data_IF_367764711984
#
_entry.id   IF_367764711984
#
_cell.length_a   1.000
_cell.length_b   1.000
_cell.length_c   1.000
_cell.angle_alpha   90.00
_cell.angle_beta   90.00
_cell.angle_gamma   90.00
#
_symmetry.space_group_name_H-M   'P 1'
#
loop_
_entity.id
_entity.type
_entity.pdbx_description
1 polymer ?
#
# COMPACT_ATOMS: atom_id res chain seq x y z
N UNK A 1 -1.69 7.61 2.87
CA UNK A 1 -0.63 8.76 2.62
C UNK A 1 -0.29 9.77 3.00
N UNK A 2 0.42 10.44 3.52
CA UNK A 2 0.33 11.72 4.01
C UNK A 2 1.33 12.60 2.94
N UNK A 3 1.00 13.03 1.63
CA UNK A 3 1.49 13.73 0.45
C UNK A 3 1.89 15.04 1.15
N UNK A 4 2.92 14.81 0.30
CA UNK A 4 3.56 16.45 0.18
C UNK A 4 2.29 17.64 -0.64
N UNK A 5 2.47 17.37 -1.66
CA UNK A 5 1.30 17.52 -2.60
C UNK A 5 0.25 16.74 -2.99
N UNK A 6 -0.80 17.08 -2.34
CA UNK A 6 -1.85 15.90 -1.85
C UNK A 6 -3.06 16.28 -2.68
N UNK A 7 -3.28 17.56 -2.86
CA UNK A 7 -4.72 18.05 -3.19
C UNK A 7 -4.33 18.90 -4.45
N UNK A 8 -5.13 18.58 -5.39
CA UNK A 8 -4.79 19.36 -6.72
C UNK A 8 -5.79 20.72 -6.74
N UNK A 9 -5.12 21.71 -6.75
CA UNK A 9 -5.38 23.20 -6.84
C UNK A 9 -5.83 23.46 -8.28
N UNK A 10 -7.43 23.43 -9.04
CA UNK A 10 -8.04 23.76 -9.43
C UNK A 10 -8.25 25.33 -10.17
N UNK A 11 -7.73 25.00 -11.53
CA UNK A 11 -7.70 26.31 -12.33
C UNK A 11 -8.01 26.57 -13.70
N UNK A 12 -8.48 28.04 -14.16
CA UNK A 12 -9.31 28.35 -15.25
C UNK A 12 -7.61 29.23 -15.91
N UNK A 13 -7.45 28.17 -17.10
CA UNK A 13 -6.21 28.89 -17.97
C UNK A 13 -7.09 28.90 -19.40
N UNK A 14 -6.90 30.16 -20.44
CA UNK A 14 -7.61 30.24 -21.49
C UNK A 14 -9.05 29.74 -21.76
N UNK A 15 -9.96 29.68 -20.89
CA UNK A 15 -11.27 28.52 -20.60
C UNK A 15 -10.92 27.27 -20.79
N UNK A 16 -9.78 26.67 -20.09
CA UNK A 16 -9.53 24.95 -20.05
C UNK A 16 -9.81 24.83 -18.11
N UNK A 17 -10.08 24.26 -17.83
CA UNK A 17 -9.75 23.62 -16.74
C UNK A 17 -8.73 23.31 -16.34
N UNK A 18 -7.20 23.43 -15.55
CA UNK A 18 -5.92 23.12 -15.68
C UNK A 18 -5.96 22.51 -13.52
N UNK A 19 -5.34 21.60 -13.58
CA UNK A 19 -5.06 20.99 -12.34
C UNK A 19 -3.06 21.63 -11.96
N UNK A 20 -3.06 21.81 -10.67
CA UNK A 20 -2.21 22.61 -10.44
C UNK A 20 -1.85 21.76 -9.09
N UNK A 21 -0.34 21.23 -8.10
CA UNK A 21 -0.09 20.55 -7.38
C UNK A 21 -0.20 22.10 -5.87
N UNK A 22 -1.20 21.05 -5.18
CA UNK A 22 -1.44 21.62 -3.84
C UNK A 22 -0.54 21.25 -2.76
N UNK A 23 0.36 22.94 -2.32
CA UNK A 23 0.92 22.99 -1.18
C UNK A 23 0.83 22.73 -0.12
N UNK A 24 -0.64 21.89 0.59
CA UNK A 24 -1.33 22.31 1.74
C UNK A 24 -0.32 22.23 2.72
N UNK A 25 0.65 21.21 2.46
CA UNK A 25 1.82 20.80 3.80
C UNK A 25 2.84 21.93 3.83
N UNK A 26 2.86 22.97 3.25
CA UNK A 26 3.47 23.97 3.45
C UNK A 26 3.98 25.03 4.52
N UNK A 27 2.45 24.98 4.51
CA UNK A 27 2.11 26.28 6.06
C UNK A 27 1.97 25.43 7.13
N UNK A 28 2.28 24.06 7.06
CA UNK A 28 2.15 22.92 8.47
C UNK A 28 0.46 22.41 8.56
N UNK A 29 0.21 21.51 9.40
CA UNK A 29 -1.23 21.34 10.16
C UNK A 29 -0.87 21.14 11.34
N UNK A 30 -1.44 22.10 12.06
CA UNK A 30 -1.16 22.40 13.83
C UNK A 30 -1.35 21.12 14.35
N UNK A 31 -2.31 20.37 14.34
CA UNK A 31 -3.63 19.38 14.53
C UNK A 31 -2.84 18.12 14.31
N UNK A 32 -1.71 17.95 13.10
CA UNK A 32 -1.43 16.67 12.98
C UNK A 32 -0.18 16.71 14.09
N UNK A 33 -0.03 15.23 14.67
CA UNK A 33 0.42 14.77 15.46
C UNK A 33 2.02 13.70 14.97
N UNK A 34 3.06 13.70 14.78
CA UNK A 34 3.82 12.63 14.61
C UNK A 34 4.48 11.85 15.39
N UNK A 35 4.56 10.82 15.01
CA UNK A 35 4.64 9.68 16.33
C UNK A 35 5.85 8.70 15.92
N UNK A 36 6.86 9.18 16.12
CA UNK A 36 8.53 8.78 15.73
C UNK A 36 8.43 7.39 16.41
N UNK A 37 8.37 6.98 17.62
CA UNK A 37 8.25 6.47 18.71
C UNK A 37 7.23 5.00 18.17
N UNK A 38 6.57 5.04 17.21
CA UNK A 38 5.67 4.50 16.25
C UNK A 38 5.93 3.70 15.20
N UNK A 39 7.00 4.06 14.41
CA UNK A 39 7.92 3.90 13.22
C UNK A 39 7.70 2.53 12.74
N UNK A 40 7.66 2.08 11.34
CA UNK A 40 7.37 0.62 11.33
C UNK A 40 8.94 1.34 10.07
N UNK A 41 9.05 -0.39 9.35
CA UNK A 41 9.73 -0.61 8.38
C UNK A 41 9.01 -1.13 7.21
N UNK A 42 9.35 -0.38 5.64
CA UNK A 42 8.11 -1.38 4.65
C UNK A 42 9.59 -1.47 4.23
N UNK A 43 9.56 -2.94 3.21
CA UNK A 43 10.50 -3.25 2.32
C UNK A 43 10.59 -3.70 1.38
N UNK A 44 10.96 -3.23 0.28
CA UNK A 44 10.88 -3.48 -1.02
C UNK A 44 12.35 -4.36 -1.66
N UNK A 45 12.01 -5.06 -2.94
CA UNK A 45 13.45 -5.75 -3.05
C UNK A 45 14.45 -5.22 -3.48
N UNK A 46 14.53 -3.48 -3.36
CA UNK A 46 15.21 -2.71 -4.12
C UNK A 46 15.56 -1.56 -3.30
N UNK A 47 14.35 -1.38 -2.17
CA UNK A 47 14.77 -0.58 -0.97
C UNK A 47 14.41 -0.84 0.13
N UNK A 48 14.52 -0.01 1.47
CA UNK A 48 14.00 -0.04 2.41
C UNK A 48 13.68 1.58 3.05
N UNK A 49 12.17 1.73 3.70
CA UNK A 49 12.10 2.87 4.29
C UNK A 49 11.22 2.89 5.39
N UNK A 50 11.68 3.88 6.05
CA UNK A 50 10.68 4.24 7.40
C UNK A 50 9.06 4.73 6.84
N UNK A 51 8.28 4.15 7.45
CA UNK A 51 6.83 4.41 7.79
C UNK A 51 6.97 5.51 9.17
N UNK A 52 6.71 6.39 8.83
CA UNK A 52 6.63 7.38 10.01
C UNK A 52 5.08 8.07 9.97
N UNK A 53 4.18 7.33 11.21
CA UNK A 53 2.86 7.73 11.28
C UNK A 53 2.40 9.13 11.74
N UNK A 54 1.51 9.65 11.47
CA UNK A 54 1.18 11.08 11.84
C UNK A 54 -0.16 10.97 12.23
N UNK A 55 -0.83 11.80 13.14
CA UNK A 55 -2.34 11.19 13.55
C UNK A 55 -3.26 12.78 13.48
N UNK A 56 -4.13 12.71 12.75
CA UNK A 56 -4.84 13.73 12.62
C UNK A 56 -6.29 13.68 13.29
N UNK A 57 -6.35 14.23 14.86
CA UNK A 57 -7.80 14.24 15.45
C UNK A 57 -8.81 14.48 14.78
N UNK A 58 -10.03 13.81 14.79
CA UNK A 58 -11.65 13.88 14.27
C UNK A 58 -11.95 14.01 15.41
N UNK A 59 -12.59 15.43 15.75
CA UNK A 59 -13.35 15.26 17.07
C UNK A 59 -14.95 15.00 16.52
N UNK A 60 -15.74 14.19 17.40
CA UNK A 60 -17.37 14.21 17.64
C UNK A 60 -17.92 15.46 17.67
N UNK A 61 -18.87 15.29 17.27
CA UNK A 61 -20.09 16.45 17.93
C UNK A 61 -20.66 16.14 18.95
N UNK A 62 -20.61 17.21 19.50
CA UNK A 62 -21.48 16.87 21.15
C UNK A 62 -21.08 15.99 21.84
N UNK A 63 -19.50 14.85 22.10
CA UNK A 63 -19.27 14.16 22.63
C UNK A 63 -17.74 14.59 22.48
N UNK A 64 -17.10 13.76 23.76
CA UNK A 64 -15.70 13.71 24.27
C UNK A 64 -15.08 12.47 23.32
N UNK A 65 -15.61 12.32 22.67
CA UNK A 65 -15.04 11.29 21.59
C UNK A 65 -14.04 11.81 20.19
N UNK A 66 -12.90 11.56 20.40
CA UNK A 66 -12.04 11.73 19.49
C UNK A 66 -11.59 10.41 18.64
N UNK A 67 -12.19 10.41 17.50
CA UNK A 67 -11.80 9.36 16.31
C UNK A 67 -9.91 10.07 15.78
N UNK A 68 -9.14 9.02 15.64
CA UNK A 68 -7.88 9.27 14.81
C UNK A 68 -7.95 8.71 13.01
N UNK A 69 -7.32 9.88 12.27
CA UNK A 69 -7.01 9.45 11.04
C UNK A 69 -5.63 9.13 11.51
N UNK A 70 -5.17 8.05 11.02
CA UNK A 70 -3.43 8.07 10.83
C UNK A 70 -3.08 8.07 9.28
N UNK A 71 -2.18 8.45 9.14
CA UNK A 71 -1.49 9.08 7.50
C UNK A 71 0.01 8.23 7.98
N UNK A 72 0.29 8.34 6.84
CA UNK A 72 1.88 7.41 6.57
C UNK A 72 2.88 8.41 5.88
N UNK A 73 3.88 8.73 6.19
CA UNK A 73 4.76 9.57 5.76
C UNK A 73 6.03 8.42 5.55
N UNK A 74 6.68 8.22 4.48
CA UNK A 74 8.11 7.75 3.48
C UNK A 74 9.24 8.94 4.03
N UNK A 75 10.23 8.05 4.72
CA UNK A 75 11.47 8.36 5.35
C UNK A 75 12.73 7.53 4.67
N UNK A 76 13.63 8.20 4.66
CA UNK A 76 14.77 7.32 4.27
C UNK A 76 14.93 6.25 5.72
N UNK A 77 16.04 5.10 5.52
CA UNK A 77 16.32 4.95 6.71
C UNK A 77 18.27 5.58 6.80
N UNK A 78 18.47 6.20 5.98
CA UNK A 78 19.55 6.44 5.92
C UNK A 78 19.76 8.05 5.04
N UNK A 79 19.80 9.41 5.65
CA UNK A 79 19.52 10.55 4.78
C UNK A 79 20.73 10.56 3.96
N UNK A 80 21.80 10.11 4.21
CA UNK A 80 22.92 10.39 3.25
C UNK A 80 24.00 9.59 3.16
N UNK A 81 23.95 8.96 1.88
CA UNK A 81 25.46 7.95 1.70
C UNK A 81 26.67 8.45 1.95
N UNK A 82 26.98 8.52 3.08
CA UNK A 82 28.82 9.21 2.96
C UNK A 82 29.96 8.54 1.94
N UNK A 83 29.88 7.33 2.00
CA UNK A 83 30.70 6.20 1.07
C UNK A 83 30.12 6.69 -0.15
N UNK A 84 29.63 6.75 -0.96
CA UNK A 84 29.21 7.38 -2.33
C UNK A 84 29.65 8.58 -2.41
N UNK A 85 29.47 9.65 -1.54
CA UNK A 85 29.73 11.44 -1.58
C UNK A 85 31.43 11.11 -1.56
N UNK A 86 32.02 10.58 -0.46
CA UNK A 86 33.23 10.54 -0.43
C UNK A 86 34.25 9.81 -1.65
N UNK A 87 33.60 8.16 -2.32
CA UNK A 87 33.67 8.33 -3.99
C UNK A 87 33.39 9.24 -4.77
N UNK A 88 33.09 10.20 -4.73
CA UNK A 88 32.70 11.19 -6.11
C UNK A 88 31.20 10.58 -6.86
N UNK A 89 30.87 10.14 -6.13
CA UNK A 89 29.13 9.60 -6.25
C UNK A 89 28.35 10.32 -6.18
N UNK A 90 27.99 11.43 -6.14
CA UNK A 90 27.33 12.53 -5.66
C UNK A 90 25.82 12.02 -6.29
N UNK A 91 25.40 11.58 -6.75
CA UNK A 91 24.27 12.00 -6.97
C UNK A 91 23.74 10.16 -6.57
N UNK A 92 24.70 9.64 -6.55
CA UNK A 92 24.09 8.21 -5.54
C UNK A 92 24.30 8.45 -4.04
N UNK A 93 24.86 9.30 -3.56
CA UNK A 93 24.62 9.64 -2.49
C UNK A 93 23.34 10.03 -1.73
N UNK A 94 22.72 10.28 -2.68
CA UNK A 94 20.92 10.64 -2.31
C UNK A 94 20.26 10.34 -2.70
N UNK A 95 20.51 9.23 -3.82
CA UNK A 95 19.77 8.47 -5.14
C UNK A 95 18.17 8.15 -3.84
N UNK A 96 18.56 7.17 -3.03
CA UNK A 96 17.68 5.96 -2.35
C UNK A 96 16.78 7.06 -0.87
N UNK A 97 17.08 8.38 -0.59
CA UNK A 97 16.55 9.52 0.44
C UNK A 97 15.38 9.88 -0.83
N UNK A 98 15.74 10.28 -2.24
CA UNK A 98 14.68 10.62 -3.40
C UNK A 98 14.00 9.64 -3.53
N UNK A 99 14.15 8.43 -3.83
CA UNK A 99 13.43 7.75 -4.18
C UNK A 99 12.50 7.36 -3.19
N UNK A 100 12.25 7.19 -1.80
CA UNK A 100 11.87 7.29 -0.67
C UNK A 100 10.71 8.50 -0.78
N UNK A 101 11.45 10.07 -0.71
CA UNK A 101 11.10 11.18 -0.78
C UNK A 101 9.72 10.98 -1.86
N UNK A 102 9.78 10.32 -3.11
CA UNK A 102 8.86 10.26 -3.95
C UNK A 102 7.46 9.51 -3.64
N UNK A 103 7.49 8.31 -2.38
CA UNK A 103 6.36 7.87 -2.16
C UNK A 103 5.19 8.60 -1.40
N UNK A 104 5.74 9.66 -0.87
CA UNK A 104 5.01 10.84 -0.16
C UNK A 104 5.17 12.15 -0.88
N UNK A 105 5.07 12.25 -2.15
CA UNK A 105 5.51 13.82 -2.67
C UNK A 105 3.99 13.74 -3.37
N UNK A 106 3.59 13.27 -4.41
CA UNK A 106 2.56 13.60 -4.87
C UNK A 106 1.88 12.57 -4.83
N UNK A 107 0.41 12.57 -4.46
CA UNK A 107 -0.94 12.01 -4.99
C UNK A 107 -1.54 11.58 -6.58
N UNK A 108 -1.87 10.57 -6.97
CA UNK A 108 -1.88 9.90 -8.18
C UNK A 108 -0.49 10.70 -9.04
N UNK A 109 0.81 9.74 -9.01
CA UNK A 109 1.48 10.26 -10.32
C UNK A 109 1.26 9.26 -11.40
N UNK A 110 1.90 10.52 -12.38
CA UNK A 110 1.37 9.76 -13.72
C UNK A 110 2.42 8.67 -13.79
N UNK A 111 1.29 7.58 -14.53
CA UNK A 111 2.17 6.39 -14.31
C UNK A 111 2.01 5.68 -15.84
N UNK A 112 2.24 6.55 -16.75
CA UNK A 112 2.45 6.30 -18.32
C UNK A 112 3.21 5.78 -19.11
N UNK A 113 4.27 5.53 -17.86
CA UNK A 113 6.10 5.41 -18.44
C UNK A 113 5.61 4.01 -17.28
N UNK A 114 6.94 2.76 -17.05
CA UNK A 114 7.40 1.96 -16.29
C UNK A 114 7.88 2.49 -14.76
N UNK A 115 8.43 3.50 -15.06
CA UNK A 115 9.08 4.38 -13.51
C UNK A 115 7.82 4.65 -13.14
N UNK A 116 6.62 5.01 -13.80
CA UNK A 116 5.66 5.94 -13.12
C UNK A 116 4.79 4.30 -12.25
N UNK A 117 4.83 3.64 -13.13
CA UNK A 117 3.96 2.57 -12.50
C UNK A 117 4.48 1.68 -11.38
N UNK A 118 5.84 1.98 -11.74
CA UNK A 118 6.92 1.36 -10.45
C UNK A 118 6.58 2.22 -9.15
N UNK A 119 6.58 3.93 -9.21
CA UNK A 119 6.24 4.29 -8.21
C UNK A 119 4.66 4.38 -7.66
N UNK A 120 4.14 4.40 -8.00
CA UNK A 120 2.30 3.83 -8.17
C UNK A 120 2.30 2.81 -7.07
N UNK A 121 2.63 1.39 -8.06
CA UNK A 121 2.62 0.55 -7.09
C UNK A 121 3.30 0.61 -5.71
N UNK A 122 4.67 0.99 -5.93
CA UNK A 122 5.19 1.56 -4.97
C UNK A 122 4.55 2.17 -2.94
N UNK A 123 3.58 3.04 -4.02
CA UNK A 123 2.96 4.02 -2.97
C UNK A 123 1.71 2.87 -2.30
N UNK A 124 1.24 2.24 -3.11
CA UNK A 124 0.08 1.29 -2.79
C UNK A 124 0.82 0.32 -1.79
N UNK A 125 1.70 -0.20 -1.99
CA UNK A 125 2.22 -1.50 -1.05
C UNK A 125 2.68 -0.72 0.00
N UNK A 126 3.27 0.70 0.27
CA UNK A 126 3.60 1.23 1.25
C UNK A 126 2.50 2.11 2.00
N UNK A 127 1.19 2.10 1.81
CA UNK A 127 0.30 2.24 2.74
C UNK A 127 -0.39 1.05 3.20
N UNK A 128 -0.26 -0.16 2.55
CA UNK A 128 -1.20 -1.28 2.91
C UNK A 128 -0.30 -1.96 3.59
N UNK A 129 1.08 -1.69 3.64
CA UNK A 129 2.48 -2.79 4.55
C UNK A 129 2.00 -1.64 5.73
N UNK A 130 2.40 -0.87 5.51
CA UNK A 130 2.43 0.11 7.24
C UNK A 130 1.31 -0.09 8.02
N UNK A 131 -0.28 0.26 7.35
CA UNK A 131 -1.18 0.13 7.79
C UNK A 131 -1.58 -1.31 8.59
N UNK A 132 -1.12 -2.27 7.64
CA UNK A 132 -1.61 -3.47 8.55
C UNK A 132 -0.15 -4.19 9.58
N UNK A 133 0.69 -4.09 9.03
CA UNK A 133 1.78 -4.06 10.29
C UNK A 133 1.25 -3.43 11.60
N UNK A 134 0.90 -2.36 11.33
CA UNK A 134 0.49 -1.29 12.91
C UNK A 134 -0.96 -2.45 13.36
N UNK A 135 -1.85 -2.75 12.68
CA UNK A 135 -3.26 -3.45 12.73
C UNK A 135 -3.12 -4.97 13.59
N UNK A 136 -2.05 -5.41 12.87
CA UNK A 136 -1.55 -6.50 13.56
C UNK A 136 -0.96 -6.51 14.55
N UNK A 137 0.09 -5.58 15.06
CA UNK A 137 0.94 -5.64 16.45
C UNK A 137 -0.42 -5.28 17.26
N UNK A 138 -1.17 -4.10 17.29
CA UNK A 138 -2.11 -3.33 18.05
C UNK A 138 -3.01 -4.58 18.40
N UNK A 139 -3.40 -5.53 17.44
CA UNK A 139 -4.35 -6.78 17.61
C UNK A 139 -3.88 -7.51 18.94
N UNK A 140 -2.58 -8.07 18.73
CA UNK A 140 -1.47 -8.80 19.36
C UNK A 140 -1.75 -8.32 21.21
N UNK A 141 -0.91 -6.91 20.94
CA UNK A 141 -1.15 -6.40 21.98
C UNK A 141 -2.23 -6.06 23.02
N UNK A 142 -3.48 -6.29 22.29
CA UNK A 142 -4.52 -6.10 23.00
C UNK A 142 -4.80 -7.46 23.65
N UNK A 143 -5.49 -8.16 22.37
CA UNK A 143 -5.78 -9.63 22.43
C UNK A 143 -4.93 -10.58 22.45
N UNK A 144 -3.82 -11.19 22.19
CA UNK A 144 -2.79 -11.46 22.41
C UNK A 144 -2.80 -13.03 21.46
N UNK A 145 -3.93 -13.10 20.65
CA UNK A 145 -3.84 -14.10 19.97
C UNK A 145 -4.82 -14.16 18.71
N UNK A 146 -4.14 -14.22 17.23
CA UNK A 146 -4.72 -13.44 16.11
C UNK A 146 -5.93 -14.71 15.45
N UNK A 147 -6.38 -15.46 16.28
CA UNK A 147 -7.77 -16.29 16.15
C UNK A 147 -8.59 -15.75 15.86
N UNK A 148 -8.58 -14.55 16.67
CA UNK A 148 -9.65 -13.53 17.06
C UNK A 148 -9.78 -12.25 15.87
N UNK A 149 -8.43 -12.51 15.23
CA UNK A 149 -8.43 -11.16 14.35
C UNK A 149 -9.24 -10.54 13.39
N UNK A 150 -10.15 -11.35 12.53
CA UNK A 150 -11.40 -10.75 12.22
C UNK A 150 -12.54 -10.63 12.90
N UNK A 151 -12.75 -10.81 14.06
CA UNK A 151 -13.81 -10.37 14.80
C UNK A 151 -13.33 -8.93 15.21
N UNK A 152 -12.20 -8.46 15.38
CA UNK A 152 -11.90 -7.23 16.06
C UNK A 152 -11.50 -6.71 14.77
N UNK A 153 -11.18 -6.77 13.47
CA UNK A 153 -10.84 -5.94 12.67
C UNK A 153 -11.11 -6.17 11.40
N UNK A 154 -11.67 -5.29 10.71
CA UNK A 154 -12.73 -5.52 9.41
C UNK A 154 -12.42 -3.90 8.58
N UNK A 155 -11.62 -4.54 7.52
CA UNK A 155 -10.94 -3.99 6.39
C UNK A 155 -12.06 -3.49 5.18
N UNK A 156 -12.09 -2.28 5.12
CA UNK A 156 -12.96 -2.07 3.73
C UNK A 156 -12.09 -1.48 2.56
N UNK A 157 -11.56 -2.10 1.79
CA UNK A 157 -11.35 -2.05 0.30
C UNK A 157 -11.98 -0.99 -0.60
N UNK A 158 -11.76 0.34 -0.77
CA UNK A 158 -12.02 0.92 -1.96
C UNK A 158 -11.32 1.29 -3.30
N UNK A 159 -12.02 0.35 -4.14
CA UNK A 159 -11.16 0.05 -5.49
C UNK A 159 -10.29 -0.30 -5.21
N UNK A 160 -9.39 -1.22 -6.47
CA UNK A 160 -8.07 -1.65 -6.67
C UNK A 160 -6.66 -1.22 -5.60
N UNK A 161 -6.49 0.05 -5.47
CA UNK A 161 -5.61 0.73 -5.07
C UNK A 161 -5.00 0.36 -3.66
N UNK A 162 -5.66 -0.29 -2.62
CA UNK A 162 -5.45 -1.17 -1.65
C UNK A 162 -5.57 -2.87 -1.27
N UNK A 163 -5.64 -3.01 -2.79
CA UNK A 163 -5.62 -4.42 -2.76
C UNK A 163 -4.73 -5.50 -2.74
N UNK A 164 -3.10 -4.62 -2.57
CA UNK A 164 -2.08 -5.95 -2.06
C UNK A 164 -1.96 -6.15 -0.29
N UNK A 165 -3.32 -5.31 0.15
CA UNK A 165 -3.75 -5.76 1.57
C UNK A 165 -3.89 -7.28 1.65
N UNK A 166 -4.04 -7.74 0.65
CA UNK A 166 -5.12 -9.58 0.84
C UNK A 166 -3.64 -9.97 0.89
N UNK A 167 -2.61 -9.99 -0.27
CA UNK A 167 -1.26 -10.90 -0.18
C UNK A 167 -0.42 -10.48 1.24
N UNK A 168 -0.76 -9.11 1.40
CA UNK A 168 0.25 -8.60 2.62
C UNK A 168 -0.47 -9.39 3.87
N UNK A 169 -1.50 -9.37 4.10
CA UNK A 169 -2.09 -9.79 6.06
C UNK A 169 -1.70 -11.00 5.87
N UNK A 170 -1.29 -12.08 4.41
CA UNK A 170 -1.02 -13.48 4.69
C UNK A 170 0.19 -13.28 4.91
N UNK A 171 1.37 -12.52 4.11
CA UNK A 171 2.90 -12.50 4.59
C UNK A 171 2.75 -12.01 5.91
N UNK A 172 2.32 -11.24 6.24
CA UNK A 172 2.30 -10.98 7.73
C UNK A 172 1.95 -12.16 8.63
N UNK A 173 0.99 -12.34 8.46
CA UNK A 173 0.39 -13.74 9.59
C UNK A 173 1.45 -15.12 9.40
N UNK A 174 1.77 -15.10 8.46
CA UNK A 174 2.64 -16.39 8.18
C UNK A 174 3.92 -16.50 8.19
N UNK A 175 4.78 -15.40 8.07
CA UNK A 175 6.39 -14.98 7.85
C UNK A 175 6.50 -14.67 8.94
N UNK A 176 5.90 -13.50 9.70
CA UNK A 176 6.30 -12.66 10.95
C UNK A 176 5.29 -13.29 12.16
N UNK A 177 4.87 -14.25 12.03
CA UNK A 177 3.63 -14.44 13.11
C UNK A 177 3.39 -16.18 12.86
N UNK A 178 4.01 -16.97 12.09
CA UNK A 178 4.21 -18.16 12.04
C UNK A 178 2.98 -19.19 11.58
N UNK A 179 1.56 -18.77 11.18
CA UNK A 179 0.52 -19.05 11.03
C UNK A 179 0.76 -19.93 9.85
N UNK A 180 0.09 -21.36 9.70
CA UNK A 180 -0.36 -22.20 8.12
C UNK A 180 -0.74 -21.35 7.33
N UNK A 181 -0.94 -22.06 6.05
CA UNK A 181 -1.35 -20.86 4.64
C UNK A 181 -2.87 -21.14 5.23
N UNK A 182 -3.48 -22.22 5.97
CA UNK A 182 -5.11 -22.52 5.57
C UNK A 182 -5.45 -21.42 6.73
N UNK A 183 -5.03 -21.20 8.16
CA UNK A 183 -5.06 -20.63 9.23
C UNK A 183 -5.27 -19.08 8.45
N UNK A 184 -4.10 -18.45 8.20
CA UNK A 184 -4.22 -17.28 7.46
C UNK A 184 -4.62 -16.53 6.45
N UNK A 185 -5.52 -17.62 5.77
CA UNK A 185 -6.52 -17.64 4.59
C UNK A 185 -8.00 -17.47 5.14
N UNK A 186 -8.33 -18.47 6.33
CA UNK A 186 -9.39 -18.00 6.84
C UNK A 186 -9.45 -16.85 7.53
N UNK A 187 -8.73 -16.18 8.40
CA UNK A 187 -8.64 -15.36 8.69
C UNK A 187 -8.50 -13.70 7.29
N UNK A 188 -7.68 -13.63 6.78
CA UNK A 188 -7.54 -13.12 5.72
C UNK A 188 -8.70 -12.72 4.82
N UNK A 189 -9.85 -13.99 4.04
CA UNK A 189 -10.86 -14.09 3.78
C UNK A 189 -12.04 -13.65 4.53
N UNK A 190 -12.04 -13.31 6.17
CA UNK A 190 -13.27 -12.75 6.91
C UNK A 190 -12.65 -11.35 7.32
N UNK A 191 -11.52 -10.51 6.97
CA UNK A 191 -11.07 -9.27 7.57
C UNK A 191 -11.50 -8.56 6.07
N UNK A 192 -11.37 -8.66 5.19
CA UNK A 192 -11.42 -7.81 3.84
C UNK A 192 -12.92 -7.91 3.49
N UNK A 193 -13.22 -6.53 2.78
CA UNK A 193 -14.29 -6.27 1.92
C UNK A 193 -13.82 -5.30 1.39
N UNK A 194 -14.89 -5.62 -0.14
CA UNK A 194 -14.03 -4.36 -1.25
C UNK A 194 -15.28 -4.13 -1.93
N UNK A 195 -15.00 -2.65 -2.23
CA UNK A 195 -16.09 -2.04 -2.85
C UNK A 195 -15.48 -1.21 -3.61
N UNK A 196 -16.29 -1.77 -5.71
CA UNK A 196 -15.79 -0.48 -7.18
C UNK A 196 -16.58 0.44 -6.82
N UNK A 197 -16.11 1.64 -7.14
CA UNK A 197 -16.61 3.07 -7.38
C UNK A 197 -16.72 3.20 -8.78
N UNK A 198 -16.66 2.02 -9.81
CA UNK A 198 -16.37 2.98 -11.12
C UNK A 198 -16.82 2.00 -11.81
N UNK A 199 -17.55 2.10 -13.28
CA UNK A 199 -18.16 0.73 -14.31
C UNK A 199 -17.11 0.92 -15.46
N UNK A 200 -15.92 1.63 -15.32
CA UNK A 200 -15.38 1.55 -16.59
C UNK A 200 -13.91 0.80 -15.98
N UNK A 201 -14.05 0.07 -17.11
CA UNK A 201 -12.91 -1.16 -17.15
C UNK A 201 -11.17 -0.73 -16.91
N UNK A 202 -11.11 0.69 -17.71
CA UNK A 202 -9.80 1.30 -16.97
C UNK A 202 -9.50 1.46 -15.41
N UNK A 203 -10.50 1.61 -14.54
CA UNK A 203 -10.33 2.00 -13.70
C UNK A 203 -10.18 0.60 -12.86
N UNK A 204 -9.99 -0.61 -12.91
CA UNK A 204 -9.76 -1.69 -12.69
C UNK A 204 -7.87 -1.51 -13.19
N UNK A 205 -7.46 -1.51 -12.64
CA UNK A 205 -6.00 -1.15 -12.45
C UNK A 205 -5.17 -3.02 -12.12
N UNK A 206 -4.23 -2.91 -13.36
CA UNK A 206 -3.61 -4.11 -14.08
C UNK A 206 -1.82 -3.61 -14.11
N UNK A 207 -1.10 -4.49 -13.60
CA UNK A 207 0.62 -4.52 -13.28
C UNK A 207 1.31 -5.33 -14.28
N UNK A 208 2.40 -5.46 -14.53
CA UNK A 208 3.08 -6.41 -15.24
C UNK A 208 3.81 -6.91 -13.62
N UNK A 209 3.96 -8.53 -14.29
CA UNK A 209 4.15 -9.42 -13.02
C UNK A 209 5.90 -9.18 -12.80
N UNK A 210 6.60 -8.09 -13.44
CA UNK A 210 7.96 -7.82 -13.61
C UNK A 210 8.12 -6.17 -12.63
N UNK A 211 6.96 -5.81 -12.53
CA UNK A 211 7.48 -4.74 -11.00
C UNK A 211 6.74 -5.37 -9.75
N UNK A 212 6.47 -6.61 -9.88
CA UNK A 212 5.90 -7.13 -8.52
C UNK A 212 6.94 -8.27 -8.15
N UNK A 213 7.78 -8.88 -9.04
CA UNK A 213 8.90 -9.60 -9.21
C UNK A 213 10.23 -8.95 -8.39
N UNK A 214 10.41 -7.66 -8.85
CA UNK A 214 11.12 -6.92 -8.33
C UNK A 214 10.93 -6.49 -7.29
N UNK A 215 9.85 -5.92 -6.87
CA UNK A 215 9.49 -4.79 -5.64
C UNK A 215 9.22 -5.76 -4.16
N UNK A 216 8.69 -6.65 -4.56
CA UNK A 216 7.73 -7.43 -3.30
C UNK A 216 7.88 -8.99 -4.29
N UNK A 217 8.82 -9.69 -4.15
CA UNK A 217 8.90 -11.02 -4.34
C UNK A 217 7.88 -12.21 -3.51
N UNK A 218 8.38 -11.87 -2.15
CA UNK A 218 7.70 -12.89 -1.31
C UNK A 218 5.92 -12.51 -1.82
N UNK A 219 5.37 -11.42 -1.42
CA UNK A 219 4.12 -11.15 -2.00
C UNK A 219 3.91 -11.39 -3.30
N UNK A 220 4.46 -11.69 -4.00
CA UNK A 220 4.67 -12.06 -5.56
C UNK A 220 4.38 -13.33 -5.43
N UNK A 221 4.90 -14.16 -4.37
CA UNK A 221 5.18 -15.85 -4.66
C UNK A 221 3.35 -16.08 -3.78
N UNK A 222 3.16 -15.39 -2.78
CA UNK A 222 1.84 -15.65 -2.17
C UNK A 222 0.43 -15.66 -3.30
N UNK A 223 0.65 -14.27 -4.32
CA UNK A 223 -0.18 -13.94 -5.12
C UNK A 223 -0.55 -15.15 -6.13
N UNK A 224 1.08 -15.79 -6.64
CA UNK A 224 1.05 -16.97 -6.99
C UNK A 224 0.44 -18.07 -6.70
N UNK A 225 0.13 -18.42 -5.51
CA UNK A 225 -0.27 -19.48 -4.73
C UNK A 225 -1.99 -19.16 -4.12
N UNK A 226 -2.43 -18.15 -4.34
CA UNK A 226 -4.02 -17.52 -4.48
C UNK A 226 -4.41 -18.11 -5.71
N UNK A 227 -3.69 -17.37 -6.43
CA UNK A 227 -4.16 -17.70 -8.32
C UNK A 227 -4.05 -19.49 -8.78
N UNK A 228 -3.09 -20.19 -8.47
CA UNK A 228 -2.93 -21.29 -8.50
C UNK A 228 -4.37 -21.83 -7.67
N UNK A 229 -4.72 -21.59 -6.40
CA UNK A 229 -5.51 -22.39 -5.76
C UNK A 229 -7.32 -21.88 -6.37
N UNK A 230 -6.96 -20.29 -6.51
CA UNK A 230 -8.33 -20.14 -7.39
C UNK A 230 -8.71 -21.18 -8.67
N UNK A 231 -7.69 -21.09 -9.67
CA UNK A 231 -7.75 -21.65 -10.70
C UNK A 231 -7.95 -23.37 -10.45
N UNK A 232 -7.82 -23.96 -9.41
CA UNK A 232 -8.18 -25.22 -8.99
C UNK A 232 -9.57 -25.20 -8.90
N UNK A 233 -10.30 -24.82 -7.90
CA UNK A 233 -11.30 -23.94 -7.04
C UNK A 233 -12.41 -24.27 -8.76
N UNK A 234 -12.10 -23.42 -9.37
CA UNK A 234 -12.96 -23.03 -10.49
C UNK A 234 -12.74 -24.21 -11.45
N UNK A 235 -11.66 -24.80 -11.70
CA UNK A 235 -11.84 -26.47 -12.50
C UNK A 235 -12.82 -27.52 -12.00
N UNK A 236 -12.31 -27.41 -10.66
CA UNK A 236 -13.30 -28.05 -9.91
C UNK A 236 -15.07 -28.19 -10.03
N UNK A 237 -15.67 -26.55 -9.94
CA UNK A 237 -16.50 -26.15 -10.35
C UNK A 237 -16.77 -26.37 -11.50
N UNK A 238 -15.92 -26.50 -12.55
CA UNK A 238 -16.31 -26.97 -14.19
C UNK A 238 -16.55 -25.81 -15.23
N UNK A 239 -15.72 -25.32 -14.76
CA UNK A 239 -15.66 -23.50 -15.50
C UNK A 239 -14.54 -24.01 -16.72
N UNK A 240 -14.94 -23.14 -17.95
CA UNK A 240 -13.95 -23.40 -18.60
C UNK A 240 -12.50 -22.54 -18.70
N UNK A 241 -11.53 -22.91 -19.77
CA UNK A 241 -10.01 -22.25 -19.39
C UNK A 241 -10.26 -21.03 -19.48
N UNK A 242 -10.99 -20.18 -20.38
CA UNK A 242 -11.25 -19.18 -21.03
C UNK A 242 -11.80 -18.11 -19.88
N UNK A 243 -12.85 -18.55 -19.41
CA UNK A 243 -13.76 -18.07 -17.71
C UNK A 243 -12.56 -18.00 -16.77
N UNK A 244 -12.07 -19.25 -16.74
CA UNK A 244 -10.65 -19.15 -15.51
C UNK A 244 -9.76 -17.99 -15.60
N UNK A 245 -8.90 -18.10 -16.72
CA UNK A 245 -8.19 -16.71 -17.29
C UNK A 245 -9.06 -15.61 -16.88
N UNK A 246 -9.80 -15.53 -17.26
CA UNK A 246 -10.77 -14.36 -17.78
C UNK A 246 -11.14 -13.67 -15.92
N UNK A 247 -11.16 -14.60 -15.34
CA UNK A 247 -11.04 -14.09 -13.85
C UNK A 247 -10.11 -13.97 -13.07
N UNK A 248 -8.72 -15.05 -13.26
CA UNK A 248 -7.60 -14.87 -12.45
C UNK A 248 -6.92 -13.82 -12.05
N UNK A 249 -6.55 -13.75 -10.73
CA UNK A 249 -5.92 -13.04 -10.07
C UNK A 249 -4.55 -12.59 -11.02
N UNK A 250 -4.16 -13.68 -11.85
CA UNK A 250 -3.07 -13.31 -12.80
C UNK A 250 -3.20 -13.83 -13.67
N UNK A 251 -2.83 -13.32 -14.82
CA UNK A 251 -3.21 -13.71 -16.26
C UNK A 251 -2.48 -12.61 -17.18
N UNK A 252 -2.03 -13.13 -18.69
CA UNK A 252 -1.78 -12.98 -19.88
C UNK A 252 -0.42 -11.76 -19.57
N UNK A 253 0.57 -12.14 -18.05
CA UNK A 253 1.26 -11.68 -18.05
C UNK A 253 1.50 -10.28 -16.89
N UNK A 254 0.18 -10.58 -16.70
CA UNK A 254 -0.72 -9.09 -15.66
C UNK A 254 -0.83 -9.78 -14.04
N UNK A 255 -0.60 -8.60 -12.96
CA UNK A 255 -1.33 -9.17 -11.96
C UNK A 255 -2.70 -8.33 -12.02
N UNK A 256 -3.89 -8.79 -11.66
CA UNK A 256 -5.09 -7.78 -11.99
C UNK A 256 -5.91 -7.60 -10.74
#
# INVERSE_FOLDING_TARGET
ILYRYGLFKQVFDNGFQTEHPDSWMEEGYPLVIRREEEQLRVTYGDLQVRAIPYDMPITGYGTDNVGTLRLWKAEPIEEFDYDAFNSQRFTDAIVDRERTNDISRVLYPNDTTYEGKVLRVRQQYFFVSASLQEIVKNHVEVHGDLSTFAEYNSVQLNDTHPVLAIPELMRLLMDENGLGWEEAWDIVSKTFAYTNHTVLAEALETWEISIFDRLFPRVMEIVWEIDRRFRSEMEEKGLDSGRINYMAPVSNGLVH
#
